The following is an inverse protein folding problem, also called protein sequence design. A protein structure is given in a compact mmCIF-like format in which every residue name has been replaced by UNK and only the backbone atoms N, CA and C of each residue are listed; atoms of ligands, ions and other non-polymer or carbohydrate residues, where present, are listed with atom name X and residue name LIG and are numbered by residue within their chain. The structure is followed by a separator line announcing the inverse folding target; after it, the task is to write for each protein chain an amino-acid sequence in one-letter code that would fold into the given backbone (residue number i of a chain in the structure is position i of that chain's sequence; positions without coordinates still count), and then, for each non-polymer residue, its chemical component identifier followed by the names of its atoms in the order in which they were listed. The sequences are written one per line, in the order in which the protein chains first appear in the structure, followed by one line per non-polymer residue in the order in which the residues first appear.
data_IF_441208923140
#
_entry.id   IF_441208923140
#
_cell.length_a   1.000
_cell.length_b   1.000
_cell.length_c   1.000
_cell.angle_alpha   90.00
_cell.angle_beta   90.00
_cell.angle_gamma   90.00
#
_symmetry.space_group_name_H-M   'P 1'
#
loop_
_entity.id
_entity.type
_entity.pdbx_description
1 polymer ?
#
# COMPACT_ATOMS: atom_id res chain seq x y z
N UNK A 1 -2.09 8.50 -8.06
CA UNK A 1 -3.17 10.10 -7.17
C UNK A 1 -3.24 9.30 -5.95
N UNK A 2 -4.31 7.81 -5.68
CA UNK A 2 -4.71 7.23 -4.78
C UNK A 2 -3.71 7.26 -3.34
N UNK A 3 -2.30 7.15 -3.71
CA UNK A 3 -1.28 6.66 -2.60
C UNK A 3 -1.30 7.81 -1.88
N UNK A 4 -1.90 9.45 -2.19
CA UNK A 4 -1.46 10.59 -1.36
C UNK A 4 -2.53 10.56 -0.18
N UNK A 5 -3.57 10.86 -1.22
CA UNK A 5 -5.22 10.25 -0.51
C UNK A 5 -5.17 9.39 0.67
N UNK A 6 -4.93 8.16 0.55
CA UNK A 6 -4.35 6.84 0.93
C UNK A 6 -3.40 7.68 2.48
N UNK A 7 -2.34 8.12 2.21
CA UNK A 7 -1.93 8.78 2.89
C UNK A 7 -2.71 9.68 4.08
N UNK A 8 -2.68 11.18 3.41
CA UNK A 8 -3.41 11.94 3.85
C UNK A 8 -4.29 11.57 4.78
N UNK A 9 -5.42 10.82 4.77
CA UNK A 9 -6.94 9.55 5.57
C UNK A 9 -6.37 9.69 6.38
N UNK A 10 -5.49 8.64 6.59
CA UNK A 10 -4.40 8.12 7.74
C UNK A 10 -3.98 8.75 8.63
N UNK A 11 -3.95 10.15 8.29
CA UNK A 11 -3.65 11.25 9.34
C UNK A 11 -4.91 11.49 10.73
N UNK A 12 -5.77 10.46 10.51
CA UNK A 12 -6.39 11.06 11.95
C UNK A 12 -5.88 10.98 13.26
N UNK A 13 -4.86 11.80 13.39
CA UNK A 13 -4.45 11.95 14.51
C UNK A 13 -3.01 10.69 14.53
N UNK A 14 -2.68 9.86 13.68
CA UNK A 14 -1.65 9.00 14.12
C UNK A 14 -0.47 9.61 13.39
N UNK A 15 0.35 9.75 14.27
CA UNK A 15 1.85 9.93 14.51
C UNK A 15 2.94 8.86 14.29
N UNK A 16 4.06 9.63 13.55
CA UNK A 16 5.58 8.34 13.56
C UNK A 16 5.61 7.73 14.77
N UNK A 17 5.49 8.16 15.48
CA UNK A 17 5.76 7.39 16.98
C UNK A 17 4.54 6.82 17.38
N UNK A 18 3.69 6.36 16.83
CA UNK A 18 2.92 5.68 17.56
C UNK A 18 2.63 4.19 17.09
N UNK A 19 3.44 3.97 16.13
CA UNK A 19 4.00 2.42 15.81
C UNK A 19 4.21 2.76 14.20
N UNK A 20 4.45 1.13 13.97
CA UNK A 20 4.91 0.93 12.34
C UNK A 20 3.06 0.79 11.77
N UNK A 21 3.44 1.16 10.15
CA UNK A 21 2.24 1.14 9.13
C UNK A 21 2.52 0.23 8.38
N UNK A 22 1.47 -0.25 8.51
CA UNK A 22 1.37 -2.05 6.94
C UNK A 22 1.43 -1.33 5.74
N UNK A 23 1.71 -1.79 5.11
CA UNK A 23 1.70 -1.33 3.30
C UNK A 23 1.60 -2.96 2.43
N UNK A 24 0.63 -3.48 2.43
CA UNK A 24 0.47 -4.57 1.46
C UNK A 24 0.48 -4.42 0.14
N UNK A 25 0.63 -5.61 -0.49
CA UNK A 25 1.56 -5.27 -1.84
C UNK A 25 2.64 -4.52 -2.37
N UNK A 26 3.66 -3.89 -1.26
CA UNK A 26 4.42 -3.19 -0.80
C UNK A 26 5.35 -2.87 -1.94
N UNK A 27 5.74 -4.22 -2.78
CA UNK A 27 6.94 -4.27 -4.13
C UNK A 27 5.99 -3.72 -5.39
N UNK A 28 4.48 -4.05 -5.39
CA UNK A 28 4.02 -3.11 -6.43
C UNK A 28 3.48 -1.71 -6.42
N UNK A 29 3.02 -1.09 -7.80
CA UNK A 29 3.17 0.26 -8.09
C UNK A 29 2.29 1.05 -7.18
N UNK A 30 1.53 0.97 -6.81
CA UNK A 30 0.55 1.52 -5.76
C UNK A 30 1.35 1.30 -3.98
N UNK A 31 1.41 0.24 -3.72
CA UNK A 31 2.00 0.20 -2.72
C UNK A 31 3.61 0.64 -2.26
N UNK A 32 4.35 0.25 -3.28
CA UNK A 32 5.26 1.08 -3.11
C UNK A 32 5.52 2.48 -2.73
N UNK A 33 4.88 3.23 -3.83
CA UNK A 33 4.12 4.40 -3.97
C UNK A 33 4.36 5.39 -2.54
N UNK A 34 3.28 4.40 -1.84
CA UNK A 34 2.24 4.32 -0.55
C UNK A 34 3.61 4.46 0.74
N UNK A 35 4.34 2.77 0.33
CA UNK A 35 5.44 2.90 1.40
C UNK A 35 6.68 4.53 1.52
N UNK A 36 6.65 4.45 0.12
CA UNK A 36 7.78 5.65 0.31
C UNK A 36 7.24 6.66 0.99
N UNK A 37 6.08 7.41 0.45
CA UNK A 37 5.72 8.58 0.54
C UNK A 37 5.52 8.86 2.28
N UNK A 38 5.19 7.24 2.71
CA UNK A 38 5.20 6.94 4.75
C UNK A 38 6.33 7.17 4.58
N UNK A 39 7.52 6.46 4.37
CA UNK A 39 8.93 6.57 4.55
C UNK A 39 9.53 7.76 5.33
N UNK A 40 8.92 8.91 3.65
CA UNK A 40 9.57 10.17 3.45
C UNK A 40 8.97 10.92 4.69
N UNK A 41 7.84 10.58 5.18
CA UNK A 41 7.40 11.32 6.18
C UNK A 41 7.71 11.14 7.39
N UNK A 42 8.71 10.20 7.80
CA UNK A 42 8.87 9.77 9.02
C UNK A 42 8.43 8.64 9.51
N UNK A 43 6.92 7.82 8.69
CA UNK A 43 6.57 6.65 9.53
C UNK A 43 7.35 5.40 9.51
N UNK A 44 8.03 4.64 10.38
CA UNK A 44 8.04 2.98 10.23
C UNK A 44 6.76 2.29 9.21
N UNK A 45 7.55 1.90 8.32
CA UNK A 45 6.83 1.07 7.41
C UNK A 45 7.09 -0.38 7.17
N UNK A 46 5.74 -1.06 7.22
CA UNK A 46 5.84 -2.99 7.86
C UNK A 46 5.55 -3.26 6.21
N UNK A 47 6.06 -2.99 5.32
CA UNK A 47 5.68 -3.77 3.57
C UNK A 47 5.66 -5.71 3.83
N UNK A 48 4.21 -5.96 3.28
CA UNK A 48 3.88 -6.97 2.78
C UNK A 48 3.94 -7.29 1.76
N UNK A 49 5.26 -8.15 1.42
CA UNK A 49 5.23 -8.87 0.19
C UNK A 49 5.57 -10.21 -0.37
N UNK A 50 5.24 -10.73 -0.98
CA UNK A 50 5.50 -12.43 -1.94
C UNK A 50 6.82 -12.26 -2.46
N UNK A 51 7.42 -11.32 -2.74
CA UNK A 51 9.08 -11.17 -3.39
C UNK A 51 9.79 -10.76 -2.27
N UNK A 52 10.49 -11.97 -1.34
CA UNK A 52 11.76 -11.75 -0.94
C UNK A 52 12.91 -11.17 -1.49
N UNK A 53 13.28 -11.42 -2.84
CA UNK A 53 14.56 -10.78 -3.80
C UNK A 53 13.92 -9.45 -3.64
N UNK A 54 13.24 -9.09 -3.27
CA UNK A 54 12.87 -7.59 -3.65
C UNK A 54 13.29 -6.76 -2.35
N UNK A 55 13.62 -7.82 -1.09
CA UNK A 55 13.86 -6.99 -0.08
C UNK A 55 14.55 -5.50 -0.13
N UNK A 56 16.33 -5.94 -0.79
CA UNK A 56 16.67 -5.31 -0.69
C UNK A 56 16.88 -3.77 -0.98
N UNK A 57 15.80 -3.55 -2.62
CA UNK A 57 15.04 -2.17 -2.98
C UNK A 57 14.30 -1.55 -2.35
N UNK A 58 13.36 -3.03 -1.17
CA UNK A 58 12.14 -2.12 -0.55
C UNK A 58 13.34 -1.18 0.45
N UNK A 59 14.21 -2.00 1.57
CA UNK A 59 15.01 -1.55 2.27
C UNK A 59 15.41 -0.41 1.82
N UNK A 60 16.60 -0.21 0.90
CA UNK A 60 17.25 0.80 0.47
C UNK A 60 16.85 2.04 -0.55
N UNK A 61 15.35 1.48 -1.40
CA UNK A 61 15.44 2.38 -2.64
C UNK A 61 13.52 3.16 -1.50
N UNK A 62 13.20 1.93 -1.43
CA UNK A 62 11.45 2.71 -1.07
C UNK A 62 11.73 3.35 0.39
N UNK A 63 12.47 2.42 1.45
CA UNK A 63 13.08 2.83 2.46
C UNK A 63 11.83 2.65 3.67
N UNK A 64 11.19 1.08 3.39
CA UNK A 64 10.91 0.46 4.37
C UNK A 64 11.56 0.11 5.82
N UNK A 65 10.92 -0.24 6.76
CA UNK A 65 11.81 -0.61 8.08
C UNK A 65 12.30 -2.20 8.38
N UNK A 66 11.04 -3.26 8.13
CA UNK A 66 10.31 -4.38 7.91
C UNK A 66 10.05 -4.94 7.03
N UNK A 67 10.17 -6.28 6.53
CA UNK A 67 9.02 -6.79 5.79
C UNK A 67 8.86 -8.33 6.59
N UNK A 68 7.32 -8.07 6.05
CA UNK A 68 6.35 -9.42 6.35
C UNK A 68 6.37 -10.06 5.27
N UNK A 69 6.35 -11.70 5.00
CA UNK A 69 5.80 -12.18 3.84
C UNK A 69 4.59 -12.26 3.47
N UNK A 70 4.00 -12.14 2.32
CA UNK A 70 2.22 -11.83 2.52
C UNK A 70 1.62 -13.05 2.93
N UNK A 71 1.87 -14.36 3.04
CA UNK A 71 1.76 -15.72 3.73
C UNK A 71 1.17 -15.15 4.74
N UNK A 72 1.30 -14.55 5.40
CA UNK A 72 1.38 -14.30 6.94
C UNK A 72 -0.50 -13.81 6.74
N UNK A 73 -0.62 -12.99 5.77
CA UNK A 73 -1.97 -12.20 5.82
C UNK A 73 -3.09 -12.75 4.89
N UNK A 74 -2.39 -14.13 3.48
CA UNK A 74 -2.89 -14.43 3.11
C UNK A 74 -4.08 -15.52 3.05
N UNK A 75 -4.34 -15.98 3.57
CA UNK A 75 -5.45 -17.09 4.52
C UNK A 75 -6.03 -16.65 5.86
N UNK A 76 -7.62 -16.92 5.88
CA UNK A 76 -8.41 -16.80 6.68
C UNK A 76 -7.49 -16.80 8.58
N UNK A 77 -7.77 -15.94 8.74
CA UNK A 77 -7.10 -15.61 10.32
C UNK A 77 -8.23 -15.16 11.33
N UNK A 78 -7.73 -15.18 12.47
CA UNK A 78 -8.46 -14.73 13.84
C UNK A 78 -9.53 -13.96 13.58
N UNK A 79 -10.33 -13.33 14.16
CA UNK A 79 -10.79 -12.03 14.09
C UNK A 79 -10.04 -10.93 14.81
N UNK A 80 -9.32 -11.17 15.99
CA UNK A 80 -8.91 -10.08 16.60
C UNK A 80 -7.57 -10.88 16.56
N UNK A 81 -6.45 -10.15 16.24
CA UNK A 81 -4.94 -10.99 16.73
C UNK A 81 -4.28 -9.95 17.55
N UNK A 82 -2.91 -9.87 17.64
CA UNK A 82 -1.78 -9.17 18.40
C UNK A 82 -2.00 -7.76 17.62
N UNK A 83 -2.10 -6.53 18.53
CA UNK A 83 -2.46 -5.08 17.70
C UNK A 83 -0.70 -4.63 17.23
N UNK A 84 -0.24 -4.95 16.18
CA UNK A 84 1.20 -4.94 15.79
C UNK A 84 1.50 -3.42 14.85
N UNK A 85 0.20 -2.79 14.42
CA UNK A 85 0.55 -1.52 13.41
C UNK A 85 -0.69 -0.61 13.71
N UNK A 86 0.27 0.65 13.60
CA UNK A 86 -0.86 2.00 14.19
C UNK A 86 -1.61 2.13 13.18
N UNK A 87 -1.54 1.69 11.35
CA UNK A 87 -2.23 2.09 10.35
C UNK A 87 -2.11 0.89 9.67
N UNK A 88 -3.25 1.09 8.59
CA UNK A 88 -2.84 0.04 7.24
C UNK A 88 -3.02 0.48 5.92
N UNK A 89 -2.55 0.69 5.03
CA UNK A 89 -2.71 0.71 3.71
C UNK A 89 -2.99 -1.25 2.97
N UNK A 90 -3.93 -1.27 2.80
CA UNK A 90 -4.25 -2.37 1.97
C UNK A 90 -4.45 -1.79 0.32
N UNK A 91 -3.53 -2.47 -0.67
CA UNK A 91 -3.77 -2.55 -1.87
C UNK A 91 -4.24 -4.07 -2.47
N UNK A 92 -4.73 -4.63 -1.41
CA UNK A 92 -4.76 -6.12 -1.54
C UNK A 92 -6.21 -6.53 -1.57
N UNK A 93 -6.79 -6.13 -0.80
CA UNK A 93 -7.91 -6.71 -0.40
C UNK A 93 -8.63 -8.79 0.20
N UNK A 94 -9.64 -8.79 0.41
CA UNK A 94 -9.63 -9.99 0.55
C UNK A 94 -9.06 -10.73 1.86
N UNK A 95 -8.70 -11.72 1.68
CA UNK A 95 -7.75 -12.35 3.41
C UNK A 95 -6.90 -11.14 3.91
N UNK A 96 -5.97 -10.80 3.12
CA UNK A 96 -5.10 -9.83 3.42
C UNK A 96 -5.63 -8.42 4.32
N UNK A 97 -6.62 -7.79 3.90
CA UNK A 97 -7.22 -6.92 4.23
C UNK A 97 -8.06 -6.85 5.39
N UNK A 98 -8.90 -8.47 5.30
CA UNK A 98 -9.24 -8.52 7.00
C UNK A 98 -8.16 -8.72 7.80
N UNK A 99 -7.22 -9.59 7.92
CA UNK A 99 -6.03 -9.73 8.77
C UNK A 99 -5.65 -8.37 8.80
N UNK A 100 -5.12 -7.29 8.04
CA UNK A 100 -4.67 -6.74 8.61
C UNK A 100 -5.61 -5.48 8.98
N UNK A 101 -6.97 -5.58 9.59
CA UNK A 101 -8.20 -5.06 10.17
C UNK A 101 -8.08 -5.58 11.68
N UNK A 102 -8.00 -6.48 11.80
CA UNK A 102 -7.48 -7.73 12.80
C UNK A 102 -6.05 -7.45 13.34
N UNK A 103 -5.61 -6.77 12.70
CA UNK A 103 -3.84 -6.78 13.58
C UNK A 103 -3.33 -5.41 13.70
N UNK A 104 -4.64 -4.48 13.49
CA UNK A 104 -4.20 -3.10 13.66
C UNK A 104 -4.27 -2.79 15.39
N UNK A 105 -3.48 -1.44 15.88
CA UNK A 105 -4.02 -0.92 17.12
C UNK A 105 -5.34 -0.08 17.88
N UNK A 106 -5.98 -0.39 18.79
CA UNK A 106 -7.52 0.11 18.99
C UNK A 106 -7.27 1.73 18.53
N UNK A 107 -8.51 1.80 17.36
CA UNK A 107 -8.98 3.35 16.94
C UNK A 107 -8.04 3.54 15.84
N UNK A 108 -7.21 2.53 15.34
CA UNK A 108 -6.34 3.08 14.11
C UNK A 108 -7.59 2.63 12.72
N UNK A 109 -6.59 2.90 11.67
CA UNK A 109 -7.73 3.24 10.17
C UNK A 109 -6.60 2.64 9.53
N UNK A 110 -7.57 1.40 8.42
CA UNK A 110 -6.94 0.58 7.44
C UNK A 110 -7.74 1.48 6.21
N UNK A 111 -7.03 1.55 5.39
CA UNK A 111 -7.28 2.36 3.87
C UNK A 111 -7.38 1.44 2.85
N UNK A 112 -8.16 0.65 2.63
CA UNK A 112 -8.45 -0.18 1.35
C UNK A 112 -8.58 0.71 -0.02
N UNK A 113 -7.57 0.52 -1.24
CA UNK A 113 -7.48 0.66 -2.81
C UNK A 113 -7.29 -0.53 -3.56
N UNK A 114 -6.89 -1.58 -3.43
CA UNK A 114 -6.67 -2.18 -4.14
C UNK A 114 -7.42 -3.74 -4.17
N UNK A 115 -8.00 -4.67 -4.85
CA UNK A 115 -8.44 -5.95 -4.97
C UNK A 115 -7.71 -7.17 -5.82
N UNK A 116 -6.45 -6.69 -5.54
CA UNK A 116 -5.16 -8.10 -5.91
C UNK A 116 -5.48 -9.22 -5.90
N UNK A 117 -5.79 -9.67 -4.41
CA UNK A 117 -6.38 -10.88 -4.21
C UNK A 117 -7.89 -11.45 -4.45
N UNK A 118 -8.68 -10.45 -4.69
CA UNK A 118 -10.18 -10.33 -4.57
C UNK A 118 -10.80 -9.30 -4.01
N UNK A 119 -12.53 -9.47 -4.85
CA UNK A 119 -13.59 -8.11 -4.20
C UNK A 119 -13.76 -8.65 -3.01
N UNK A 120 -14.14 -9.93 -2.03
CA UNK A 120 -14.92 -10.25 -0.65
C UNK A 120 -14.06 -9.58 0.53
N UNK A 121 -14.72 -9.51 0.87
CA UNK A 121 -14.28 -9.33 2.93
C UNK A 121 -14.63 -10.17 3.84
N UNK A 122 -14.01 -11.34 3.48
CA UNK A 122 -13.98 -12.19 4.59
C UNK A 122 -13.50 -12.69 5.87
N UNK A 123 -14.41 -11.30 6.59
CA UNK A 123 -14.10 -11.11 7.39
C UNK A 123 -14.43 -11.01 8.80
N UNK A 124 -14.42 -10.20 9.86
CA UNK A 124 -15.48 -10.57 11.11
C UNK A 124 -15.28 -8.58 11.95
N UNK A 125 -16.81 -8.81 12.06
CA UNK A 125 -16.98 -7.48 12.94
C UNK A 125 -16.42 -7.14 14.16
N UNK A 126 -15.37 -7.98 14.45
CA UNK A 126 -14.74 -7.79 15.77
C UNK A 126 -14.13 -6.41 15.92
N UNK A 127 -13.04 -6.47 14.98
CA UNK A 127 -11.88 -5.21 14.80
C UNK A 127 -12.95 -3.81 14.88
N UNK A 128 -14.01 -3.88 14.18
CA UNK A 128 -14.23 -2.28 14.14
C UNK A 128 -15.40 -2.50 15.68
N UNK A 129 -15.85 -3.36 16.31
CA UNK A 129 -16.84 -2.90 17.14
C UNK A 129 -15.91 -3.08 18.90
N UNK A 130 -14.83 -4.06 18.86
CA UNK A 130 -14.05 -4.37 19.87
C UNK A 130 -12.68 -2.84 19.85
N UNK A 131 -12.34 -2.57 18.82
CA UNK A 131 -11.06 -1.82 18.81
C UNK A 131 -11.63 -0.21 17.76
N UNK A 132 -12.99 -0.32 17.76
CA UNK A 132 -13.00 1.05 16.86
C UNK A 132 -12.67 1.34 15.63
N UNK A 133 -11.65 0.29 15.04
CA UNK A 133 -10.96 0.29 13.87
C UNK A 133 -11.55 0.61 12.72
N UNK A 134 -11.18 1.83 12.08
CA UNK A 134 -11.98 2.17 10.44
C UNK A 134 -11.75 1.89 9.29
N UNK A 135 -12.36 1.18 8.78
CA UNK A 135 -12.35 0.48 7.44
C UNK A 135 -12.97 1.77 6.29
N UNK A 136 -11.62 2.23 5.74
CA UNK A 136 -11.85 3.57 4.43
C UNK A 136 -11.72 2.85 3.20
N UNK A 137 -12.55 3.22 2.46
CA UNK A 137 -12.61 2.83 1.00
C UNK A 137 -11.99 4.18 0.40
N UNK A 138 -10.89 3.82 -0.55
CA UNK A 138 -10.08 4.82 -0.96
C UNK A 138 -10.41 4.82 -2.60
N UNK A 139 -11.54 5.63 -2.95
CA UNK A 139 -12.08 5.58 -4.59
C UNK A 139 -11.17 7.21 -5.83
N UNK A 140 -10.24 6.34 -6.17
CA UNK A 140 -9.56 7.25 -6.97
C UNK A 140 -9.96 7.72 -8.40
N UNK A 141 -11.46 7.12 -9.12
CA UNK A 141 -11.96 7.10 -9.88
C UNK A 141 -12.76 8.23 -10.22
N UNK A 142 -14.09 8.15 -8.99
CA UNK A 142 -14.75 9.47 -8.97
C UNK A 142 -14.17 10.56 -8.21
N UNK A 143 -12.64 10.55 -7.49
CA UNK A 143 -12.59 11.49 -6.87
C UNK A 143 -12.62 13.04 -7.67
N UNK A 144 -12.81 13.77 -7.04
CA UNK A 144 -13.20 15.26 -7.55
C UNK A 144 -11.79 15.85 -8.44
N UNK A 145 -11.92 16.10 -9.46
CA UNK A 145 -10.85 16.80 -10.41
C UNK A 145 -10.08 18.00 -9.53
N UNK A 146 -10.91 18.99 -9.69
CA UNK A 146 -10.37 20.28 -8.41
C UNK A 146 -9.56 19.58 -7.10
N UNK A 147 -9.97 18.79 -6.97
CA UNK A 147 -8.96 18.71 -5.42
C UNK A 147 -7.98 17.79 -5.82
N UNK A 148 -7.62 17.43 -7.12
CA UNK A 148 -6.68 16.34 -7.51
C UNK A 148 -5.12 17.27 -7.57
N UNK A 149 -5.15 18.40 -8.06
CA UNK A 149 -3.83 19.09 -8.27
C UNK A 149 -3.32 19.39 -6.79
N UNK A 150 -4.23 19.79 -5.80
CA UNK A 150 -3.75 19.76 -4.77
C UNK A 150 -2.94 18.38 -3.84
N UNK A 151 -3.91 17.29 -4.11
CA UNK A 151 -2.61 16.18 -3.22
C UNK A 151 -1.89 16.03 -4.03
N UNK A 152 -1.54 15.78 -5.31
CA UNK A 152 -0.94 16.18 -6.34
C UNK A 152 1.00 17.08 -5.77
N UNK A 153 0.29 18.70 -5.71
CA UNK A 153 1.61 19.14 -5.19
C UNK A 153 2.16 18.72 -3.79
N UNK A 154 0.93 17.87 -2.57
CA UNK A 154 1.69 17.36 -1.14
C UNK A 154 2.06 16.47 -1.93
N UNK A 155 2.09 15.16 -3.05
CA UNK A 155 2.36 14.18 -2.83
C UNK A 155 3.94 14.04 -3.21
N UNK A 156 4.07 15.05 -4.53
CA UNK A 156 5.52 15.46 -4.76
C UNK A 156 6.40 15.74 -3.62
N UNK A 157 6.29 16.62 -2.75
CA UNK A 157 7.20 17.24 -1.62
C UNK A 157 7.64 15.44 -0.80
N UNK A 158 7.06 14.60 -1.29
CA UNK A 158 7.69 13.72 -0.62
C UNK A 158 8.36 11.88 -1.05
N UNK A 159 8.01 12.31 -2.84
CA UNK A 159 8.53 11.53 -3.60
C UNK A 159 9.68 12.38 -4.10
N UNK A 160 11.28 12.45 -3.58
CA UNK A 160 12.16 12.49 -4.61
C UNK A 160 12.30 11.93 -5.88
N UNK A 161 12.56 12.68 -6.83
CA UNK A 161 12.54 12.60 -8.75
C UNK A 161 14.10 11.25 -8.75
N UNK A 162 14.61 11.14 -8.27
CA UNK A 162 15.86 10.03 -8.24
C UNK A 162 15.14 8.20 -7.74
N UNK A 163 14.33 8.85 -6.65
CA UNK A 163 13.77 7.52 -6.26
C UNK A 163 12.54 6.93 -7.58
N UNK A 164 11.80 8.08 -8.19
CA UNK A 164 11.01 7.92 -8.88
C UNK A 164 11.44 6.87 -10.04
N UNK A 165 12.17 7.32 -10.44
CA UNK A 165 13.02 6.76 -11.51
C UNK A 165 13.41 5.29 -11.06
N UNK A 166 14.03 4.90 -10.12
CA UNK A 166 14.13 3.65 -9.75
C UNK A 166 12.71 2.78 -9.36
N UNK A 167 11.62 3.27 -9.18
CA UNK A 167 10.65 2.80 -9.44
C UNK A 167 9.94 2.28 -10.68
N UNK A 168 10.35 2.88 -11.58
CA UNK A 168 9.51 3.05 -13.47
C UNK A 168 11.19 2.56 -13.94
N UNK A 169 10.37 1.35 -14.95
CA UNK A 169 10.40 1.00 -15.94
C UNK A 169 10.35 1.15 -17.29
N UNK A 170 10.43 1.93 -18.10
CA UNK A 170 10.32 2.30 -19.91
C UNK A 170 10.46 0.87 -20.95
N UNK A 171 9.58 0.79 -21.34
CA UNK A 171 9.36 -0.12 -22.42
C UNK A 171 8.70 0.07 -23.80
N UNK A 172 9.31 -0.22 -24.82
CA UNK A 172 9.06 0.46 -25.94
C UNK A 172 7.20 -0.38 -26.24
N UNK A 173 6.41 0.47 -27.22
CA UNK A 173 5.36 0.05 -27.43
C UNK A 173 5.32 -1.47 -28.18
N UNK A 174 6.38 -1.68 -28.74
CA UNK A 174 6.31 -3.72 -28.98
C UNK A 174 6.24 -3.84 -27.88
N UNK A 175 6.89 -3.92 -26.91
CA UNK A 175 6.54 -4.86 -25.65
C UNK A 175 5.21 -4.61 -24.65
N UNK A 176 4.72 -4.02 -25.40
CA UNK A 176 3.20 -3.71 -24.41
C UNK A 176 2.31 -5.00 -24.05
N UNK A 177 2.13 -5.54 -24.85
CA UNK A 177 1.61 -7.33 -24.80
C UNK A 177 2.48 -7.91 -23.95
N UNK A 178 3.35 -8.54 -23.99
CA UNK A 178 4.60 -9.13 -22.74
C UNK A 178 5.15 -8.25 -21.50
N UNK A 179 4.73 -6.94 -21.78
CA UNK A 179 4.81 -6.24 -20.31
C UNK A 179 3.63 -6.63 -19.44
N UNK A 180 1.84 -6.72 -20.32
CA UNK A 180 0.59 -6.57 -20.01
C UNK A 180 0.72 -7.99 -19.17
N UNK A 181 1.46 -9.45 -19.87
CA UNK A 181 1.44 -10.68 -19.16
C UNK A 181 2.09 -10.97 -17.91
N UNK A 182 3.67 -9.98 -18.23
CA UNK A 182 4.37 -10.22 -16.78
C UNK A 182 3.72 -9.29 -15.67
N UNK A 183 3.24 -8.08 -16.05
CA UNK A 183 2.37 -7.59 -15.06
C UNK A 183 1.10 -8.37 -14.08
N UNK A 184 0.18 -9.10 -14.78
CA UNK A 184 -0.63 -10.09 -14.53
C UNK A 184 0.01 -11.31 -13.62
N UNK A 185 1.35 -12.18 -14.21
CA UNK A 185 2.10 -12.92 -13.50
C UNK A 185 2.77 -12.61 -12.23
N UNK A 186 2.24 -11.16 -12.01
CA UNK A 186 3.36 -10.50 -10.81
C UNK A 186 4.90 -9.93 -11.22
N UNK A 187 5.04 -10.50 -12.25
CA UNK A 187 6.85 -10.28 -12.82
C UNK A 187 6.87 -8.86 -12.53
N UNK A 188 6.55 -7.77 -12.38
CA UNK A 188 6.44 -6.75 -12.76
C UNK A 188 6.62 -5.68 -11.11
N UNK A 189 8.00 -5.26 -10.83
CA UNK A 189 8.55 -4.51 -10.07
C UNK A 189 8.38 -2.68 -10.14
N UNK A 190 7.20 -1.93 -9.08
CA UNK A 190 7.20 -0.91 -9.03
C UNK A 190 6.39 -0.80 -9.95
N UNK A 191 6.90 -0.13 -11.29
CA UNK A 191 5.89 0.76 -12.27
C UNK A 191 6.52 0.37 -13.80
N UNK A 192 5.81 0.57 -14.69
CA UNK A 192 5.92 -0.64 -16.16
C UNK A 192 5.35 0.94 -16.85
N UNK A 193 6.41 1.64 -17.54
CA UNK A 193 5.80 2.71 -18.33
C UNK A 193 5.78 2.44 -19.97
N UNK A 194 4.88 2.10 -20.67
CA UNK A 194 4.94 2.00 -21.97
C UNK A 194 5.57 3.30 -23.01
N UNK A 195 6.51 3.44 -23.84
CA UNK A 195 6.56 4.85 -24.22
C UNK A 195 6.04 4.48 -25.91
N UNK A 196 5.24 5.56 -26.09
CA UNK A 196 4.05 5.52 -27.24
C UNK A 196 4.83 6.33 -28.39
N UNK A 197 5.92 6.53 -28.59
CA UNK A 197 6.70 7.34 -29.41
C UNK A 197 7.74 8.01 -29.03
#
# INVERSE_FOLDING_TARGET
MDHYCTVRDMNHGIKPKDGPVLVTGASRGVGSIAAMILASMGYRVTASTGRPEEAAWLYKTVGVEEIINRSELASPGKPLQKERWAAAIDTVGSHTLCNACAGVRYGSIVAACGMAQGMDLMGNVAPFILRGVTLKGIDSVMFAKEKRAAIWQQAVQYLPESRMDSLTTVYPLSDAITVAEKLLSGGIRGRAVIQCS
#
